data_IF_055682791342
#
_entry.id   IF_055682791342
#
_cell.length_a   1.000
_cell.length_b   1.000
_cell.length_c   1.000
_cell.angle_alpha   90.00
_cell.angle_beta   90.00
_cell.angle_gamma   90.00
#
_symmetry.space_group_name_H-M   'P 1'
#
loop_
_entity.id
_entity.type
_entity.pdbx_description
1 polymer ?
#
# COMPACT_ATOMS: atom_id res chain seq x y z
N UNK A 1 1.93 -9.06 11.38
CA UNK A 1 2.12 -7.81 10.60
C UNK A 1 2.84 -7.71 8.94
N UNK A 2 2.24 -7.18 8.45
CA UNK A 2 2.76 -6.58 6.93
C UNK A 2 4.06 -5.51 6.82
N UNK A 3 3.13 -4.67 7.51
CA UNK A 3 3.55 -3.14 7.72
C UNK A 3 3.21 -2.40 9.08
N UNK A 4 4.96 -2.50 9.51
CA UNK A 4 5.23 -1.78 10.82
C UNK A 4 6.19 -0.29 10.99
N UNK A 5 5.73 0.72 10.96
CA UNK A 5 5.89 2.06 10.41
C UNK A 5 7.41 1.92 11.10
N UNK A 6 7.14 1.95 12.50
CA UNK A 6 8.71 1.79 13.35
C UNK A 6 9.58 1.05 12.89
N UNK A 7 9.56 -0.03 12.30
CA UNK A 7 10.62 -1.01 11.64
C UNK A 7 10.59 -0.82 10.61
N UNK A 8 9.54 -0.55 9.70
CA UNK A 8 9.55 -0.74 8.01
C UNK A 8 10.02 0.83 7.16
N UNK A 9 9.58 1.93 8.06
CA UNK A 9 9.46 3.31 7.02
C UNK A 9 10.89 3.69 6.28
N UNK A 10 12.06 3.41 6.96
CA UNK A 10 13.09 3.58 5.80
C UNK A 10 13.57 2.58 5.07
N UNK A 11 12.63 1.36 5.22
CA UNK A 11 12.38 0.44 4.23
C UNK A 11 11.93 0.68 2.71
N UNK A 12 11.38 1.72 2.76
CA UNK A 12 10.03 1.90 1.92
C UNK A 12 10.87 2.55 0.85
N UNK A 13 10.20 1.93 -0.49
CA UNK A 13 10.17 2.38 -1.96
C UNK A 13 9.69 3.44 -2.14
N UNK A 14 9.83 4.55 -2.99
CA UNK A 14 8.99 5.49 -3.51
C UNK A 14 8.63 6.20 -4.38
N UNK A 15 7.56 6.28 -5.13
CA UNK A 15 7.48 7.17 -6.73
C UNK A 15 8.66 8.02 -6.65
N UNK A 16 9.15 8.71 -7.53
CA UNK A 16 10.03 9.99 -7.50
C UNK A 16 9.28 10.93 -8.09
N UNK A 17 9.42 12.06 -7.04
CA UNK A 17 9.19 13.55 -7.61
C UNK A 17 10.40 14.45 -7.99
N UNK A 18 10.56 14.84 -8.91
CA UNK A 18 11.68 15.54 -9.91
C UNK A 18 13.05 14.40 -9.61
N UNK A 19 13.83 15.73 -9.58
CA UNK A 19 15.08 15.51 -9.25
C UNK A 19 15.79 15.57 -7.42
N UNK A 20 14.86 16.10 -6.83
CA UNK A 20 15.01 16.53 -5.28
C UNK A 20 14.62 15.26 -4.37
N UNK A 21 14.29 14.35 -4.81
CA UNK A 21 13.57 12.86 -3.90
C UNK A 21 13.67 11.31 -4.50
N UNK A 22 15.04 11.11 -4.44
CA UNK A 22 15.50 10.25 -4.33
C UNK A 22 14.95 9.31 -2.75
N UNK A 23 14.51 10.21 -1.87
CA UNK A 23 14.35 9.72 -0.15
C UNK A 23 12.59 10.24 -0.26
N UNK A 24 11.17 9.30 -0.33
CA UNK A 24 10.22 9.59 -0.94
C UNK A 24 9.47 10.48 0.23
N UNK A 25 8.66 11.50 0.07
CA UNK A 25 7.72 12.33 0.98
C UNK A 25 6.94 11.96 2.12
N UNK A 26 7.33 11.52 3.00
CA UNK A 26 6.91 10.94 4.38
C UNK A 26 7.27 11.47 5.70
N UNK A 27 6.69 11.28 6.53
CA UNK A 27 6.84 11.58 7.62
C UNK A 27 6.73 10.09 9.10
N UNK A 28 7.08 9.51 9.76
CA UNK A 28 7.09 9.30 11.11
C UNK A 28 6.38 9.84 11.88
N UNK A 29 5.53 9.74 12.29
CA UNK A 29 4.55 10.85 13.52
C UNK A 29 3.84 9.45 14.91
N UNK A 30 3.52 9.71 15.93
CA UNK A 30 3.13 8.93 17.48
C UNK A 30 1.41 9.01 16.84
N UNK A 31 0.89 7.80 17.25
CA UNK A 31 -0.36 7.68 17.56
C UNK A 31 -0.84 7.99 18.68
N UNK A 32 -1.55 9.32 19.09
CA UNK A 32 -2.34 9.59 20.29
C UNK A 32 -3.00 8.77 20.58
N UNK A 33 -3.60 8.10 20.10
CA UNK A 33 -4.37 6.85 20.66
C UNK A 33 -3.38 5.62 21.47
N UNK A 34 -2.52 5.02 20.60
CA UNK A 34 -2.03 3.95 20.86
C UNK A 34 -0.59 4.01 21.44
N UNK A 35 -0.32 5.30 21.30
CA UNK A 35 1.30 5.72 21.89
C UNK A 35 2.29 4.60 20.62
N UNK A 36 1.95 4.31 19.35
CA UNK A 36 2.66 3.38 18.06
C UNK A 36 2.96 4.16 17.49
N UNK A 37 4.18 4.04 16.73
CA UNK A 37 4.52 4.46 15.51
C UNK A 37 3.83 4.94 14.18
N UNK A 38 3.84 5.93 14.04
CA UNK A 38 2.44 6.17 12.72
C UNK A 38 3.18 6.37 11.18
N UNK A 39 3.01 5.88 10.09
CA UNK A 39 3.33 6.24 8.92
C UNK A 39 2.60 7.38 8.17
N UNK A 40 3.09 8.60 7.93
CA UNK A 40 2.61 9.40 7.58
C UNK A 40 2.57 9.59 5.87
N UNK A 41 1.52 9.42 5.42
CA UNK A 41 1.91 9.51 3.95
C UNK A 41 0.95 10.41 3.59
N UNK A 42 1.23 11.42 2.62
CA UNK A 42 0.57 12.82 2.22
C UNK A 42 1.05 12.97 0.91
N UNK A 43 0.08 13.64 0.20
CA UNK A 43 0.31 13.72 -1.81
C UNK A 43 0.90 14.96 -1.24
N UNK A 44 2.41 14.94 -1.95
CA UNK A 44 3.34 16.16 -2.24
C UNK A 44 2.75 17.19 -3.30
N UNK A 45 2.58 17.98 -2.86
CA UNK A 45 2.73 19.48 -3.78
C UNK A 45 3.22 20.53 -3.91
N UNK A 46 3.58 20.19 -5.53
CA UNK A 46 5.14 21.38 -5.70
C UNK A 46 4.81 22.43 -5.65
N UNK A 47 5.71 23.34 -5.97
CA UNK A 47 5.80 24.69 -6.19
C UNK A 47 4.05 25.62 -6.47
N UNK A 48 3.96 24.63 -7.81
CA UNK A 48 2.80 25.26 -8.49
C UNK A 48 1.53 24.92 -7.91
N UNK A 49 1.19 23.84 -7.15
CA UNK A 49 0.00 23.44 -6.10
C UNK A 49 -0.36 22.33 -6.93
N UNK A 50 0.53 21.43 -7.60
CA UNK A 50 0.35 20.24 -8.56
C UNK A 50 0.61 19.19 -7.65
N UNK A 51 -0.13 17.96 -7.77
CA UNK A 51 0.46 16.57 -6.93
C UNK A 51 0.47 15.95 -8.16
N UNK A 52 1.46 14.99 -8.03
CA UNK A 52 1.46 13.72 -8.67
C UNK A 52 0.10 12.65 -8.94
N UNK A 53 -0.01 12.36 -10.18
CA UNK A 53 -1.22 11.63 -10.09
C UNK A 53 -1.47 10.23 -9.45
N UNK A 54 -0.73 9.83 -9.06
CA UNK A 54 0.04 8.56 -8.27
C UNK A 54 1.14 9.09 -6.84
N UNK A 55 0.92 8.57 -5.84
CA UNK A 55 2.11 9.04 -5.15
C UNK A 55 2.20 7.56 -4.41
N UNK A 56 2.99 6.79 -4.70
CA UNK A 56 2.79 4.92 -4.07
C UNK A 56 4.29 4.82 -3.13
N UNK A 57 3.89 4.19 -1.87
CA UNK A 57 5.11 3.81 -0.95
C UNK A 57 4.87 2.17 -1.34
N UNK A 58 6.07 1.47 -1.23
CA UNK A 58 6.30 0.16 -1.24
C UNK A 58 7.31 -0.42 -1.35
N UNK A 59 6.80 -1.83 -0.28
CA UNK A 59 7.75 -2.24 1.14
C UNK A 59 7.77 -3.89 0.32
N UNK A 60 9.09 -4.33 0.19
CA UNK A 60 9.53 -5.97 0.53
C UNK A 60 8.87 -6.38 1.00
N UNK A 61 7.77 -7.21 1.56
CA UNK A 61 7.10 -8.04 2.49
C UNK A 61 7.29 -9.31 1.82
N UNK A 62 8.59 -10.37 1.17
CA UNK A 62 8.71 -11.75 0.73
C UNK A 62 9.09 -12.06 2.12
N UNK A 63 9.81 -12.07 2.95
CA UNK A 63 10.57 -12.64 4.39
C UNK A 63 9.51 -12.88 5.01
N UNK A 64 8.48 -12.15 5.19
CA UNK A 64 7.39 -12.15 5.68
C UNK A 64 6.37 -12.85 5.80
N UNK A 65 6.06 -12.90 4.34
CA UNK A 65 4.65 -13.82 3.85
C UNK A 65 5.64 -15.73 4.03
N UNK A 66 7.29 -15.59 3.54
CA UNK A 66 7.73 -16.73 3.70
C UNK A 66 7.50 -17.05 5.42
N UNK A 67 7.99 -16.52 6.26
CA UNK A 67 8.13 -16.87 7.64
C UNK A 67 6.82 -17.51 8.20
N UNK A 68 5.81 -17.21 7.35
CA UNK A 68 4.35 -17.94 7.84
C UNK A 68 4.04 -19.50 7.21
N UNK A 69 4.62 -19.39 6.43
CA UNK A 69 4.77 -21.19 5.93
C UNK A 69 3.37 -21.55 5.25
N UNK A 70 3.06 -23.28 5.57
CA UNK A 70 1.81 -23.11 5.56
C UNK A 70 1.06 -22.70 6.16
N UNK A 71 0.86 -21.81 7.29
CA UNK A 71 -0.51 -21.09 7.80
C UNK A 71 -0.75 -19.89 6.85
N UNK A 72 0.29 -19.63 5.66
CA UNK A 72 -0.62 -18.57 4.87
C UNK A 72 -1.15 -18.56 4.06
N UNK A 73 -1.63 -19.91 3.48
CA UNK A 73 -2.78 -20.07 2.95
C UNK A 73 -4.22 -19.95 3.40
N UNK A 74 -4.12 -19.77 4.89
CA UNK A 74 -5.17 -19.50 5.80
C UNK A 74 -6.06 -18.50 6.02
N UNK A 75 -4.91 -17.46 5.13
CA UNK A 75 -5.26 -15.76 5.42
C UNK A 75 -6.58 -15.54 4.67
N UNK A 76 -7.32 -14.38 5.13
CA UNK A 76 -8.75 -14.67 4.20
C UNK A 76 -8.81 -13.03 4.05
N UNK A 77 -8.03 -11.97 4.62
CA UNK A 77 -7.70 -10.56 4.73
C UNK A 77 -6.72 -9.53 5.02
N UNK A 78 -6.80 -8.53 5.02
CA UNK A 78 -6.04 -7.64 5.16
C UNK A 78 -6.57 -6.44 6.29
N UNK A 79 -6.40 -6.13 7.07
CA UNK A 79 -6.38 -5.77 8.59
C UNK A 79 -5.44 -4.04 7.92
N UNK A 80 -6.60 -3.15 8.42
CA UNK A 80 -5.69 -1.97 8.54
C UNK A 80 -6.16 -0.96 9.31
N UNK A 81 -5.23 -0.26 10.41
CA UNK A 81 -5.40 0.95 11.13
C UNK A 81 -4.89 2.11 10.97
N UNK A 82 -5.72 2.68 10.49
CA UNK A 82 -5.73 4.23 9.52
C UNK A 82 -6.32 4.98 10.32
N UNK A 83 -5.84 6.37 9.79
CA UNK A 83 -6.57 7.53 9.35
C UNK A 83 -6.78 8.53 8.12
N UNK A 84 -7.38 9.31 7.66
CA UNK A 84 -7.25 10.17 6.76
C UNK A 84 -6.86 11.67 7.28
N UNK A 85 -6.07 12.01 6.44
CA UNK A 85 -6.04 13.61 6.74
C UNK A 85 -6.63 14.75 6.09
N UNK A 86 -7.78 13.86 5.33
CA UNK A 86 -8.83 14.78 5.00
C UNK A 86 -10.57 13.79 5.40
N UNK A 87 -11.48 14.71 5.81
CA UNK A 87 -12.82 14.18 6.21
C UNK A 87 -13.24 12.98 5.31
N UNK A 88 -12.84 12.55 3.71
CA UNK A 88 -12.93 11.30 3.21
C UNK A 88 -11.55 11.37 2.28
N UNK A 89 -10.39 10.01 2.38
CA UNK A 89 -9.35 10.13 1.63
C UNK A 89 -9.87 8.39 1.55
N UNK A 90 -8.93 8.19 0.01
CA UNK A 90 -9.51 6.92 -0.38
C UNK A 90 -7.53 6.23 -0.75
N UNK A 91 -7.50 5.60 0.04
CA UNK A 91 -6.35 4.40 0.08
C UNK A 91 -6.08 3.56 -0.71
N UNK A 92 -5.59 3.47 -2.05
CA UNK A 92 -5.04 2.17 -2.66
C UNK A 92 -4.25 1.38 -2.24
N UNK A 93 -4.97 0.19 -1.61
CA UNK A 93 -3.71 -0.75 -1.26
C UNK A 93 -3.39 -1.99 -2.29
N UNK A 94 -2.15 -1.98 -2.76
CA UNK A 94 -1.87 -3.62 -3.60
C UNK A 94 -0.57 -4.16 -3.02
N UNK A 95 -1.12 -5.23 -3.78
CA UNK A 95 -0.43 -6.65 -3.55
C UNK A 95 -0.10 -7.45 -4.41
N UNK A 96 1.25 -7.41 -4.34
CA UNK A 96 2.10 -7.61 -6.09
C UNK A 96 3.05 -9.19 -5.46
N UNK A 97 3.04 -9.43 -6.62
CA UNK A 97 3.22 -11.15 -6.62
C UNK A 97 4.83 -10.82 -7.38
N UNK A 98 5.58 -12.18 -6.85
CA UNK A 98 7.14 -11.82 -7.45
C UNK A 98 7.11 -12.14 -8.89
N UNK A 99 5.97 -12.32 -9.45
CA UNK A 99 5.88 -12.19 -11.13
C UNK A 99 5.56 -10.94 -11.46
N UNK A 100 5.28 -9.98 -11.23
CA UNK A 100 4.91 -8.08 -11.14
C UNK A 100 2.95 -8.26 -11.35
N UNK A 101 2.33 -9.80 -11.20
CA UNK A 101 1.12 -9.39 -11.15
C UNK A 101 0.58 -8.67 -9.86
N UNK A 102 -0.18 -8.05 -9.88
CA UNK A 102 -0.78 -7.05 -9.25
C UNK A 102 -2.49 -7.21 -8.52
N UNK A 103 -2.75 -6.99 -7.38
CA UNK A 103 -3.86 -7.16 -6.83
C UNK A 103 -4.08 -5.96 -6.16
N UNK A 104 -5.32 -5.28 -6.20
CA UNK A 104 -5.74 -3.63 -5.80
C UNK A 104 -6.93 -4.12 -4.84
N UNK A 105 -6.90 -3.39 -3.76
CA UNK A 105 -7.96 -2.61 -3.59
C UNK A 105 -8.21 -1.50 -3.05
N UNK A 106 -9.92 -0.55 -2.97
CA UNK A 106 -9.57 0.67 -2.49
C UNK A 106 -10.28 0.48 -0.60
N UNK A 107 -9.59 1.75 -0.11
CA UNK A 107 -9.95 2.14 1.77
C UNK A 107 -10.41 3.41 1.45
N UNK A 108 -11.67 3.31 2.51
CA UNK A 108 -11.88 4.88 2.51
C UNK A 108 -11.80 5.02 3.74
N UNK A 109 -11.16 6.02 4.49
CA UNK A 109 -11.03 6.40 5.43
C UNK A 109 -11.62 8.16 6.16
N UNK A 110 -11.95 8.62 7.24
CA UNK A 110 -12.00 9.67 7.40
C UNK A 110 -11.25 10.68 8.14
N UNK A 111 -11.33 11.18 9.04
CA UNK A 111 -10.20 11.67 9.96
C UNK A 111 -9.70 10.66 11.45
N UNK A 112 -11.40 9.81 11.45
CA UNK A 112 -10.96 9.21 12.48
C UNK A 112 -10.04 7.57 12.84
N UNK A 113 -9.70 7.21 13.97
CA UNK A 113 -8.44 6.43 13.98
C UNK A 113 -9.63 5.01 13.66
N UNK A 114 -9.32 3.96 12.60
CA UNK A 114 -10.23 2.94 12.41
C UNK A 114 -9.08 1.91 12.05
N UNK A 115 -10.26 0.74 12.17
CA UNK A 115 -9.33 -0.83 11.39
C UNK A 115 -10.42 -0.85 10.41
N UNK A 116 -9.73 -0.97 9.39
CA UNK A 116 -10.23 -1.35 8.60
C UNK A 116 -10.25 -2.68 8.04
N UNK A 117 -10.96 -3.39 7.42
CA UNK A 117 -10.84 -5.11 7.34
C UNK A 117 -11.28 -5.10 5.79
N UNK A 118 -10.41 -5.55 4.94
CA UNK A 118 -10.85 -5.77 3.13
C UNK A 118 -10.85 -7.50 3.04
N UNK A 119 -11.71 -7.74 2.46
CA UNK A 119 -11.38 -9.37 2.47
C UNK A 119 -10.91 -9.58 1.14
N UNK A 120 -9.39 -10.66 1.17
CA UNK A 120 -9.05 -10.83 0.38
C UNK A 120 -9.33 -10.84 -1.43
N UNK A 121 -10.81 -11.29 -1.06
CA UNK A 121 -11.66 -11.54 -2.44
C UNK A 121 -11.84 -10.27 -2.81
N UNK A 122 -11.63 -8.93 -2.42
CA UNK A 122 -12.38 -8.41 -2.67
C UNK A 122 -11.11 -7.22 -3.61
N UNK A 123 -10.06 -7.48 -3.78
CA UNK A 123 -8.70 -7.41 -4.11
C UNK A 123 -8.64 -7.83 -5.96
N UNK A 124 -8.81 -6.96 -6.97
CA UNK A 124 -8.72 -7.19 -8.05
C UNK A 124 -7.71 -6.61 -8.89
N UNK A 125 -7.14 -7.27 -10.00
CA UNK A 125 -6.48 -7.27 -10.66
C UNK A 125 -6.47 -5.93 -11.23
N UNK A 126 -5.01 -5.53 -10.87
CA UNK A 126 -4.62 -3.59 -11.20
C UNK A 126 -3.43 -4.04 -11.72
N UNK A 127 -2.98 -2.22 -12.03
CA UNK A 127 -1.72 -2.05 -12.16
C UNK A 127 -0.33 -1.85 -11.17
N UNK A 128 0.80 -2.72 -11.10
CA UNK A 128 1.26 -2.52 -9.61
C UNK A 128 2.69 -1.14 -10.14
N UNK A 129 3.16 -0.65 -9.26
CA UNK A 129 4.08 0.03 -10.21
C UNK A 129 5.97 -0.18 -9.36
N UNK A 130 6.37 0.06 -10.84
CA UNK A 130 8.33 -0.32 -10.50
C UNK A 130 8.64 0.63 -9.82
N UNK A 131 8.99 0.40 -8.68
CA UNK A 131 9.53 1.31 -7.77
C UNK A 131 11.31 1.02 -7.53
N UNK A 132 12.40 1.99 -7.40
CA UNK A 132 12.09 3.37 -7.39
C UNK A 132 12.43 4.29 -8.61
N UNK A 133 10.93 4.32 -9.71
CA UNK A 133 11.33 4.79 -10.59
C UNK A 133 10.29 6.41 -10.68
N UNK A 134 11.06 7.04 -11.85
CA UNK A 134 10.39 8.62 -11.98
C UNK A 134 9.16 8.90 -12.18
N UNK A 135 8.67 9.67 -11.89
CA UNK A 135 7.33 10.07 -12.28
C UNK A 135 7.31 11.97 -12.44
N UNK A 136 7.25 12.50 -13.26
CA UNK A 136 6.75 12.19 -15.11
C UNK A 136 7.50 12.37 -15.99
N UNK A 137 7.42 10.75 -16.74
CA UNK A 137 8.75 11.06 -17.58
C UNK A 137 9.40 9.43 -18.15
N UNK A 138 9.00 9.11 -19.19
CA UNK A 138 9.51 8.25 -20.26
C UNK A 138 8.95 6.09 -20.42
N UNK A 139 8.86 6.14 -19.06
CA UNK A 139 9.55 4.65 -18.81
C UNK A 139 8.30 4.12 -18.39
N UNK A 140 7.85 2.90 -18.64
CA UNK A 140 6.52 1.91 -17.98
C UNK A 140 6.95 1.97 -16.53
N UNK A 141 6.17 2.78 -15.78
CA UNK A 141 5.54 2.85 -14.63
C UNK A 141 4.94 2.39 -13.66
N UNK A 142 3.89 1.55 -14.94
CA UNK A 142 2.68 0.61 -14.44
C UNK A 142 3.51 -1.25 -15.34
N UNK A 143 3.17 -2.07 -13.88
CA UNK A 143 3.15 -3.33 -14.36
C UNK A 143 1.75 -3.84 -14.72
N UNK A 144 1.76 -4.62 -16.19
CA UNK A 144 0.14 -5.23 -16.19
C UNK A 144 0.41 -6.39 -15.37
N UNK A 145 -0.80 -7.64 -15.12
CA UNK A 145 -0.91 -8.82 -15.10
C UNK A 145 0.02 -9.48 -15.63
N UNK A 146 1.13 -10.38 -15.20
CA UNK A 146 1.69 -11.34 -15.76
C UNK A 146 0.50 -12.80 -16.64
N UNK A 147 1.00 -12.63 -18.06
CA UNK A 147 0.61 -13.80 -18.83
C UNK A 147 -0.43 -15.04 -18.35
N UNK A 148 -1.71 -14.93 -18.37
CA UNK A 148 -2.57 -15.80 -17.92
C UNK A 148 -3.07 -15.71 -16.64
N UNK A 149 -2.96 -14.23 -15.66
CA UNK A 149 -2.99 -13.55 -14.52
C UNK A 149 -4.27 -12.81 -14.84
N UNK A 150 -5.22 -12.56 -13.62
CA UNK A 150 -5.46 -11.64 -14.04
C UNK A 150 -7.06 -11.56 -14.82
N UNK A 151 -7.33 -12.45 -14.80
CA UNK A 151 -8.61 -13.12 -15.37
C UNK A 151 -10.47 -13.16 -14.22
N UNK A 152 -11.13 -13.47 -14.86
CA UNK A 152 -12.20 -13.81 -13.94
C UNK A 152 -12.53 -14.67 -13.29
N UNK A 153 -12.33 -14.79 -11.98
CA UNK A 153 -12.20 -15.63 -10.70
C UNK A 153 -10.74 -15.87 -9.97
N UNK A 154 -9.62 -15.13 -10.87
CA UNK A 154 -8.20 -15.40 -10.38
C UNK A 154 -8.22 -14.47 -9.45
N UNK A 155 -7.13 -14.61 -8.50
CA UNK A 155 -6.97 -14.18 -7.04
C UNK A 155 -5.47 -14.18 -6.64
N UNK A 156 -4.76 -13.26 -5.87
CA UNK A 156 -3.99 -13.11 -5.02
C UNK A 156 -3.40 -14.56 -4.54
N UNK A 157 -2.05 -14.82 -5.10
CA UNK A 157 -1.86 -16.06 -4.73
C UNK A 157 -0.43 -15.65 -3.47
N UNK A 158 -1.07 -16.14 -2.09
CA UNK A 158 -0.76 -15.62 -1.31
C UNK A 158 0.99 -16.04 -0.73
N UNK A 159 1.58 -16.94 -1.08
CA UNK A 159 2.91 -17.39 -1.09
C UNK A 159 3.71 -16.93 -1.86
N UNK A 160 3.38 -16.20 -3.32
CA UNK A 160 3.74 -15.53 -3.77
C UNK A 160 3.61 -13.54 -3.67
N UNK A 161 3.64 -13.39 -2.37
CA UNK A 161 3.50 -11.61 -2.60
C UNK A 161 4.60 -11.23 -2.21
N UNK A 162 5.56 -10.79 -3.21
CA UNK A 162 6.52 -10.16 -2.85
C UNK A 162 6.50 -8.16 -2.14
N UNK A 163 5.39 -7.78 -2.30
CA UNK A 163 5.43 -6.07 -1.98
C UNK A 163 3.71 -5.96 -1.72
N UNK A 164 3.97 -4.58 -0.78
CA UNK A 164 2.94 -4.05 -0.49
C UNK A 164 3.32 -2.78 -0.76
N UNK A 165 2.01 -2.23 -1.52
CA UNK A 165 2.04 -0.78 -1.96
C UNK A 165 0.79 -0.06 -1.57
N UNK A 166 1.09 1.69 -0.94
CA UNK A 166 -0.17 1.91 -0.33
C UNK A 166 0.40 3.45 -1.21
N UNK A 167 -1.21 3.54 -2.26
CA UNK A 167 -0.71 4.39 -3.27
C UNK A 167 -1.82 5.48 -2.96
N UNK A 168 -1.82 6.64 -2.82
CA UNK A 168 -2.57 7.69 -3.08
C UNK A 168 -2.61 8.42 -4.50
N UNK A 169 -3.77 9.27 -4.56
CA UNK A 169 -4.33 9.41 -5.93
C UNK A 169 -4.52 11.19 -5.74
N UNK A 170 -4.31 11.66 -6.70
CA UNK A 170 -4.66 12.88 -7.01
C UNK A 170 -6.29 13.39 -7.15
N UNK A 171 -7.21 13.97 -6.12
CA UNK A 171 -8.64 14.30 -5.89
C UNK A 171 -8.94 13.24 -5.66
N UNK A 172 -8.38 12.55 -4.55
CA UNK A 172 -8.85 11.40 -3.96
C UNK A 172 -8.71 11.49 -2.36
N UNK A 173 -8.17 13.34 -2.16
CA UNK A 173 -7.66 13.28 -0.62
C UNK A 173 -6.63 13.70 -0.51
N UNK A 174 -6.06 14.34 0.43
CA UNK A 174 -4.86 14.59 1.11
C UNK A 174 -3.57 13.29 1.32
N UNK A 175 -4.23 12.63 2.14
CA UNK A 175 -3.17 11.42 2.75
C UNK A 175 -3.80 10.47 3.48
N UNK A 176 -3.00 9.75 4.25
CA UNK A 176 -3.54 9.07 5.51
C UNK A 176 -2.17 8.91 6.33
N UNK A 177 -3.12 8.88 7.48
CA UNK A 177 -1.72 8.12 8.45
C UNK A 177 -2.06 6.65 8.98
N UNK A 178 -1.08 5.66 8.87
CA UNK A 178 -1.22 4.02 8.82
C UNK A 178 -0.60 4.00 10.05
N UNK A 179 -1.02 3.07 11.17
CA UNK A 179 -0.37 2.59 12.48
C UNK A 179 0.13 0.98 12.17
N UNK A 180 -0.82 0.06 10.91
CA UNK A 180 0.01 -1.01 10.71
C UNK A 180 -1.03 -1.35 9.66
N UNK A 181 -0.24 -2.55 8.72
CA UNK A 181 -1.30 -3.27 7.88
C UNK A 181 -0.56 -4.99 8.24
N UNK A 182 -1.84 -5.63 8.60
CA UNK A 182 -1.57 -7.09 8.89
C UNK A 182 -2.63 -8.01 7.71
N UNK A 183 -2.24 -9.51 7.73
CA UNK A 183 -3.10 -10.18 6.99
C UNK A 183 -3.81 -11.02 8.46
N UNK A 184 -4.93 -11.56 8.01
CA UNK A 184 -6.02 -11.80 8.81
C UNK A 184 -6.08 -13.16 8.37
N UNK A 185 -6.51 -13.69 9.10
CA UNK A 185 -7.30 -15.39 9.37
C UNK A 185 -8.75 -15.05 8.93
N UNK A 186 -9.61 -14.27 8.87
CA UNK A 186 -10.79 -14.58 9.71
C UNK A 186 -11.36 -14.24 10.87
N UNK A 187 -12.08 -14.15 11.64
CA UNK A 187 -12.80 -14.14 13.03
C UNK A 187 -12.69 -16.47 13.32
N UNK A 188 -12.16 -16.52 14.38
CA UNK A 188 -12.71 -18.04 14.50
C UNK A 188 -13.81 -17.59 15.05
N UNK A 189 -14.86 -18.10 14.61
CA UNK A 189 -16.19 -18.53 15.14
C UNK A 189 -16.10 -19.05 16.57
#
# INVERSE_FOLDING_TARGET
>A
RLFDPGSDAARLTFTRIGDAGRRGLFRLAWSQVTGQPVFHLELPVDASGSSPADYTASLVIRDRVRARQETIAAAKELRLRLRGLSAKQTLHVTLMEDDGTSWTASVVSDSAWNEQTVPLSAFTAGRGVLLPEGFPGEWNYWVDPATGRGGAGDRPRLDHLERLQLSLRRDEGKGVEVESVTLGFGEKN
#
